data_IF_993382226232
#
_entry.id   IF_993382226232
#
_cell.length_a   1.000
_cell.length_b   1.000
_cell.length_c   1.000
_cell.angle_alpha   90.00
_cell.angle_beta   90.00
_cell.angle_gamma   90.00
#
_symmetry.space_group_name_H-M   'P 1'
#
loop_
_entity.id
_entity.type
_entity.pdbx_description
1 polymer ?
#
# COMPACT_ATOMS: atom_id res chain seq x y z
N UNK A 1 -5.81 -13.43 29.66
CA UNK A 1 -4.72 -11.58 30.30
C UNK A 1 -5.59 -11.39 29.24
N UNK A 2 -6.45 -10.03 29.62
CA UNK A 2 -7.10 -8.96 28.03
C UNK A 2 -5.89 -8.51 28.00
N UNK A 3 -5.45 -8.05 26.86
CA UNK A 3 -4.69 -7.28 25.84
C UNK A 3 -5.58 -5.46 26.04
N UNK A 4 -4.62 -4.98 26.68
CA UNK A 4 -5.39 -3.52 27.07
C UNK A 4 -4.27 -1.95 26.23
N UNK A 5 -3.07 -2.71 25.17
CA UNK A 5 -2.62 -2.06 24.55
C UNK A 5 -2.80 -1.47 22.68
N UNK A 6 -2.56 -0.72 22.62
CA UNK A 6 -3.37 -0.27 21.09
C UNK A 6 -3.36 -1.35 20.20
N UNK A 7 -4.59 -1.50 19.49
CA UNK A 7 -4.99 -2.12 18.52
C UNK A 7 -5.08 -1.32 17.19
N UNK A 8 -3.72 -1.64 16.03
CA UNK A 8 -3.69 -1.11 14.75
C UNK A 8 -4.11 -1.85 13.76
N UNK A 9 -4.86 -1.41 12.79
CA UNK A 9 -5.58 -1.93 11.62
C UNK A 9 -4.35 -1.24 10.84
N UNK A 10 -3.16 -2.18 10.04
CA UNK A 10 -2.24 -1.47 9.25
C UNK A 10 -2.19 -1.48 7.67
N UNK A 11 -3.72 -1.62 7.36
CA UNK A 11 -4.55 -1.47 5.97
C UNK A 11 -5.88 -1.01 5.98
N UNK A 12 -6.13 -0.27 6.38
CA UNK A 12 -8.07 0.76 6.16
C UNK A 12 -7.81 0.69 4.97
N UNK A 13 -8.90 0.74 4.01
CA UNK A 13 -9.60 1.76 3.32
C UNK A 13 -11.13 2.28 3.80
N UNK A 14 -11.31 3.32 3.24
CA UNK A 14 -12.59 3.66 3.33
C UNK A 14 -13.04 4.20 1.78
N UNK A 15 -14.41 3.95 1.78
CA UNK A 15 -15.49 4.36 0.65
C UNK A 15 -16.78 4.84 1.14
N UNK A 16 -16.69 5.80 0.60
CA UNK A 16 -17.77 7.06 0.65
C UNK A 16 -19.47 6.35 0.02
N UNK A 17 -19.40 5.78 -0.52
CA UNK A 17 -20.64 4.81 -1.46
C UNK A 17 -20.88 3.79 -0.40
N UNK A 18 -19.74 3.18 0.41
CA UNK A 18 -19.61 1.85 1.24
C UNK A 18 -20.28 2.43 2.56
N UNK A 19 -19.46 1.35 3.50
CA UNK A 19 -19.63 1.69 5.02
C UNK A 19 -19.07 3.15 5.56
N UNK A 20 -18.36 2.89 4.97
CA UNK A 20 -17.61 4.61 5.43
C UNK A 20 -17.28 5.02 7.06
N UNK A 21 -17.31 6.05 7.67
CA UNK A 21 -17.00 6.14 8.98
C UNK A 21 -17.78 5.30 9.79
N UNK A 22 -18.80 4.10 9.53
CA UNK A 22 -19.29 2.89 10.04
C UNK A 22 -18.28 2.11 10.36
N UNK A 23 -17.20 1.70 9.46
CA UNK A 23 -16.57 0.73 9.36
C UNK A 23 -15.56 1.22 10.71
N UNK A 24 -15.03 2.51 10.41
CA UNK A 24 -14.21 2.73 11.61
C UNK A 24 -14.86 2.49 13.07
N UNK A 25 -15.86 2.76 12.90
CA UNK A 25 -16.41 3.06 14.06
C UNK A 25 -16.90 1.56 14.86
N UNK A 26 -17.22 0.70 13.62
CA UNK A 26 -16.77 -0.68 14.36
C UNK A 26 -15.92 -1.38 14.78
N UNK A 27 -14.84 -0.76 14.12
CA UNK A 27 -13.49 -0.93 14.28
C UNK A 27 -13.11 -0.71 15.94
N UNK A 28 -13.25 0.79 16.01
CA UNK A 28 -13.19 1.37 17.46
C UNK A 28 -14.22 0.30 18.42
N UNK A 29 -15.19 -0.08 18.07
CA UNK A 29 -16.57 -0.64 19.04
C UNK A 29 -15.43 -2.53 19.57
N UNK A 30 -14.92 -2.48 18.24
CA UNK A 30 -14.33 -3.81 18.49
C UNK A 30 -12.94 -3.83 19.21
N UNK A 31 -12.13 -2.59 19.78
CA UNK A 31 -11.57 -2.63 20.20
C UNK A 31 -10.23 -1.90 19.85
N UNK A 32 -10.44 -1.67 18.51
CA UNK A 32 -9.39 -0.99 17.68
C UNK A 32 -9.25 0.97 18.13
N UNK A 33 -8.03 1.22 17.97
CA UNK A 33 -7.13 2.62 18.66
C UNK A 33 -6.70 3.01 17.26
N UNK A 34 -6.16 2.53 16.40
CA UNK A 34 -5.47 3.44 14.93
C UNK A 34 -5.89 2.58 14.26
N UNK A 35 -5.82 3.24 13.08
CA UNK A 35 -5.75 2.99 11.42
C UNK A 35 -4.69 3.62 10.85
N UNK A 36 -3.91 2.79 9.40
CA UNK A 36 -3.41 2.85 8.37
C UNK A 36 -4.17 3.16 7.09
N UNK A 37 -5.13 4.67 7.22
CA UNK A 37 -6.17 4.68 6.30
C UNK A 37 -4.77 4.55 4.96
N UNK A 38 -5.44 3.71 3.87
CA UNK A 38 -4.57 3.70 2.73
C UNK A 38 -5.68 3.84 1.76
N UNK A 39 -5.09 5.26 0.52
CA UNK A 39 -5.92 5.56 -0.54
C UNK A 39 -6.04 4.87 -1.51
N UNK A 40 -7.46 4.16 -1.93
CA UNK A 40 -8.17 3.38 -2.88
C UNK A 40 -8.93 4.19 -3.80
N UNK A 41 -8.51 4.00 -5.09
CA UNK A 41 -8.40 4.88 -6.24
C UNK A 41 -10.07 4.65 -7.16
N UNK A 42 -10.51 5.48 -7.10
CA UNK A 42 -12.10 5.10 -8.13
C UNK A 42 -11.56 4.19 -9.49
N UNK A 43 -11.75 2.99 -9.40
CA UNK A 43 -11.09 2.32 -10.32
C UNK A 43 -11.76 2.26 -12.11
N UNK A 44 -12.67 2.72 -11.55
CA UNK A 44 -14.00 3.26 -12.72
C UNK A 44 -13.47 4.39 -13.46
N UNK A 45 -12.54 5.68 -12.34
CA UNK A 45 -12.70 6.65 -13.15
C UNK A 45 -10.77 7.11 -12.72
N UNK A 46 -9.72 6.16 -12.38
CA UNK A 46 -8.79 6.87 -12.09
C UNK A 46 -8.45 8.77 -12.69
N UNK A 47 -7.66 8.85 -11.44
CA UNK A 47 -6.86 10.21 -11.74
C UNK A 47 -5.99 10.24 -13.02
N UNK A 48 -6.13 10.82 -14.01
CA UNK A 48 -4.90 10.90 -15.09
C UNK A 48 -4.12 11.86 -15.22
N UNK A 49 -4.06 13.08 -14.62
CA UNK A 49 -3.32 14.11 -13.93
C UNK A 49 -2.71 14.15 -12.83
N UNK A 50 -1.54 15.12 -12.72
CA UNK A 50 -1.20 15.33 -11.46
C UNK A 50 -2.27 15.93 -10.33
N UNK A 51 -2.99 17.46 -11.34
CA UNK A 51 -4.02 17.78 -9.95
C UNK A 51 -5.19 16.69 -9.67
N UNK A 52 -5.50 16.02 -10.67
CA UNK A 52 -6.32 14.61 -10.41
C UNK A 52 -5.64 13.79 -9.09
N UNK A 53 -4.72 13.57 -9.09
CA UNK A 53 -4.20 12.81 -7.91
C UNK A 53 -4.49 13.77 -6.74
N UNK A 54 -4.28 15.02 -6.49
CA UNK A 54 -3.81 15.82 -5.65
C UNK A 54 -5.38 15.99 -5.07
N UNK A 55 -6.34 15.78 -6.02
CA UNK A 55 -8.05 16.13 -5.61
C UNK A 55 -8.30 14.70 -5.21
N UNK A 56 -7.71 13.39 -5.32
CA UNK A 56 -8.30 12.19 -5.20
C UNK A 56 -7.44 12.03 -3.48
N UNK A 57 -6.39 12.19 -3.46
CA UNK A 57 -5.78 12.31 -2.27
C UNK A 57 -5.84 12.91 -1.62
N UNK A 58 -6.55 14.40 -1.10
CA UNK A 58 -7.02 15.48 -0.44
C UNK A 58 -8.66 14.98 0.37
N UNK A 59 -8.96 14.31 -0.84
CA UNK A 59 -10.26 13.01 -0.55
C UNK A 59 -9.63 12.32 0.68
N UNK A 60 -8.92 11.53 0.73
CA UNK A 60 -8.88 10.76 1.50
C UNK A 60 -8.12 11.14 2.92
N UNK A 61 -7.44 12.37 2.46
CA UNK A 61 -6.67 12.89 3.89
C UNK A 61 -8.28 13.88 4.72
N UNK A 62 -9.22 14.32 3.88
CA UNK A 62 -10.33 14.63 4.53
C UNK A 62 -11.35 13.39 5.24
N UNK A 63 -10.91 12.16 4.66
CA UNK A 63 -11.27 11.36 5.38
C UNK A 63 -10.73 10.74 6.69
N UNK A 64 -9.70 10.71 6.49
CA UNK A 64 -8.67 10.49 7.94
C UNK A 64 -9.01 11.70 8.99
N UNK A 65 -9.19 13.27 8.84
CA UNK A 65 -9.52 14.00 9.45
C UNK A 65 -11.42 13.70 10.04
N UNK A 66 -12.24 13.30 9.57
CA UNK A 66 -13.08 13.14 9.82
C UNK A 66 -13.31 11.29 10.70
N UNK A 67 -12.46 10.97 10.60
CA UNK A 67 -12.27 9.46 11.28
C UNK A 67 -11.57 10.19 12.86
N UNK A 68 -10.79 10.93 12.70
CA UNK A 68 -10.24 11.50 14.15
C UNK A 68 -10.64 12.05 14.71
N UNK A 69 -12.06 13.22 14.25
CA UNK A 69 -12.96 13.84 14.87
C UNK A 69 -14.03 13.41 15.81
N UNK A 70 -14.86 12.26 14.54
CA UNK A 70 -15.89 11.89 15.18
C UNK A 70 -15.95 10.48 15.07
N UNK A 71 -14.75 9.55 15.10
CA UNK A 71 -14.88 8.27 15.71
C UNK A 71 -14.00 8.37 16.71
N UNK A 72 -12.62 9.17 16.52
CA UNK A 72 -11.86 9.39 17.84
C UNK A 72 -10.43 8.24 17.89
N UNK A 73 -9.97 7.23 16.53
CA UNK A 73 -8.79 7.02 16.17
C UNK A 73 -8.08 7.35 15.74
N UNK A 74 -6.60 6.92 16.65
CA UNK A 74 -5.48 7.35 15.46
C UNK A 74 -5.48 7.11 14.20
N UNK A 75 -5.24 8.06 13.25
CA UNK A 75 -4.79 7.89 11.87
C UNK A 75 -3.78 8.31 11.50
N UNK A 76 -2.74 7.54 10.57
CA UNK A 76 -1.45 7.46 9.82
C UNK A 76 -2.54 7.30 8.34
N UNK A 77 -1.89 8.27 6.92
CA UNK A 77 -2.06 8.32 5.92
C UNK A 77 -1.31 7.93 5.10
N UNK A 78 -1.88 7.02 3.96
CA UNK A 78 -0.81 6.49 2.74
C UNK A 78 -1.04 6.48 1.43
N UNK A 79 -0.33 6.92 0.66
CA UNK A 79 -1.08 7.67 -0.80
C UNK A 79 -0.09 7.23 -1.40
N UNK A 80 -0.42 7.08 -3.05
CA UNK A 80 0.17 6.52 -4.16
C UNK A 80 -0.24 6.13 -4.91
N UNK A 81 0.02 5.53 -6.11
CA UNK A 81 -0.08 4.84 -7.22
C UNK A 81 -0.32 3.48 -7.42
N UNK A 82 -2.03 3.13 -7.04
CA UNK A 82 -2.09 1.63 -7.13
C UNK A 82 -1.58 1.10 -8.26
N UNK A 83 -1.02 -0.23 -7.90
CA UNK A 83 -0.66 -1.11 -9.26
C UNK A 83 -1.25 -1.07 -9.85
N UNK A 84 -2.85 -1.60 -9.37
CA UNK A 84 -4.19 -2.37 -10.64
C UNK A 84 -4.51 -1.18 -11.12
N UNK A 85 -4.36 0.14 -10.96
CA UNK A 85 -4.89 1.33 -11.55
C UNK A 85 -3.54 1.80 -12.89
N UNK A 86 -2.62 1.29 -12.53
CA UNK A 86 -1.51 1.65 -13.80
C UNK A 86 -2.01 0.55 -14.46
N UNK A 87 -1.80 -0.93 -14.34
CA UNK A 87 -1.92 -1.39 -15.31
C UNK A 87 -3.32 -1.28 -16.46
N UNK A 88 -4.49 -0.87 -15.58
CA UNK A 88 -5.69 -0.78 -16.55
C UNK A 88 -5.55 0.62 -17.48
N UNK A 89 -4.95 1.32 -16.66
CA UNK A 89 -4.75 2.28 -17.49
C UNK A 89 -3.67 2.25 -18.80
N UNK A 90 -2.26 1.89 -18.29
CA UNK A 90 -1.40 1.03 -19.58
C UNK A 90 -2.38 0.48 -21.04
N UNK A 91 -3.19 -0.49 -20.34
CA UNK A 91 -3.36 -1.21 -21.34
C UNK A 91 -4.84 -0.58 -21.88
N UNK A 92 -5.42 0.52 -21.81
CA UNK A 92 -6.32 1.70 -21.98
C UNK A 92 -5.40 2.62 -23.16
N UNK A 93 -4.51 3.33 -22.64
CA UNK A 93 -3.84 4.35 -23.52
C UNK A 93 -3.08 3.42 -24.37
N UNK A 94 -2.00 2.52 -24.16
CA UNK A 94 -1.56 1.65 -25.51
C UNK A 94 -2.62 1.47 -26.63
N UNK A 95 -3.86 0.86 -26.08
CA UNK A 95 -4.56 0.77 -27.05
C UNK A 95 -5.48 1.75 -27.87
N UNK A 96 -5.66 3.07 -27.24
CA UNK A 96 -5.77 4.29 -28.01
C UNK A 96 -5.02 4.90 -28.88
N UNK A 97 -3.37 4.97 -28.53
CA UNK A 97 -2.32 5.08 -29.04
C UNK A 97 -0.98 4.49 -28.75
N UNK A 98 -0.59 3.33 -29.69
CA UNK A 98 0.67 2.41 -29.38
C UNK A 98 1.99 3.27 -29.13
N UNK A 99 1.83 4.71 -29.51
CA UNK A 99 3.26 4.94 -29.54
C UNK A 99 3.10 6.16 -28.48
N UNK A 100 2.26 6.50 -27.72
CA UNK A 100 2.45 7.65 -26.52
C UNK A 100 1.71 6.83 -25.71
N UNK A 101 1.19 6.17 -25.37
CA UNK A 101 0.26 5.32 -24.47
C UNK A 101 0.85 4.89 -23.54
N UNK A 102 2.23 3.92 -23.16
CA UNK A 102 3.52 3.62 -22.31
C UNK A 102 3.59 4.96 -21.91
N UNK A 103 4.33 6.42 -22.91
CA UNK A 103 4.85 7.29 -21.96
C UNK A 103 3.65 8.34 -21.21
N UNK A 104 2.37 8.12 -21.36
CA UNK A 104 1.29 8.61 -20.60
C UNK A 104 1.22 7.90 -19.30
N UNK A 105 1.19 6.72 -19.73
CA UNK A 105 1.27 5.50 -17.95
C UNK A 105 2.41 6.00 -17.29
N UNK A 106 3.72 6.11 -17.88
CA UNK A 106 4.75 6.36 -16.67
C UNK A 106 4.42 7.36 -16.29
N UNK A 107 4.20 8.68 -16.95
CA UNK A 107 3.93 10.12 -16.86
C UNK A 107 2.70 10.61 -15.80
N UNK A 108 1.84 9.60 -16.00
CA UNK A 108 1.06 9.75 -14.64
C UNK A 108 1.14 9.02 -13.24
N UNK A 109 1.78 7.45 -13.51
CA UNK A 109 2.53 6.92 -12.08
C UNK A 109 3.07 8.00 -11.71
N UNK A 110 4.13 8.73 -12.22
CA UNK A 110 5.16 9.29 -11.39
C UNK A 110 4.57 11.03 -10.72
N UNK A 111 3.53 11.51 -11.57
CA UNK A 111 2.49 12.33 -11.24
C UNK A 111 1.93 12.24 -9.70
N UNK A 112 1.32 11.28 -9.83
CA UNK A 112 0.89 10.50 -8.53
C UNK A 112 2.07 10.73 -7.47
N UNK A 113 2.66 9.77 -7.71
CA UNK A 113 4.26 9.63 -6.56
C UNK A 113 4.40 11.51 -6.31
N UNK A 114 4.63 12.10 -7.95
CA UNK A 114 5.01 13.83 -7.09
C UNK A 114 3.62 14.20 -5.84
N UNK A 115 2.84 14.12 -6.45
CA UNK A 115 1.11 14.29 -5.34
C UNK A 115 1.35 14.06 -3.80
N UNK A 116 1.88 13.10 -3.99
CA UNK A 116 1.63 11.73 -2.65
C UNK A 116 3.06 12.84 -1.80
N UNK A 117 4.14 12.64 -2.27
CA UNK A 117 5.10 13.50 -1.79
C UNK A 117 4.92 14.89 -1.45
N UNK A 118 4.08 15.74 -2.00
CA UNK A 118 3.42 17.28 -1.63
C UNK A 118 3.22 17.15 -0.63
N UNK A 119 1.73 15.89 -0.15
CA UNK A 119 1.16 16.16 1.24
C UNK A 119 1.98 15.37 2.67
N UNK A 120 2.79 14.40 1.66
CA UNK A 120 4.03 13.65 2.87
C UNK A 120 4.54 15.24 3.32
N UNK A 121 5.78 16.24 2.32
CA UNK A 121 6.16 17.44 2.67
C UNK A 121 5.06 18.82 3.47
N UNK A 122 3.89 18.15 3.99
CA UNK A 122 3.48 19.54 4.59
C UNK A 122 2.61 18.40 5.28
N UNK A 123 3.46 17.33 5.84
CA UNK A 123 2.64 16.09 7.63
C UNK A 123 1.33 16.08 6.94
N UNK A 124 0.73 15.88 5.73
CA UNK A 124 -0.79 15.46 5.89
C UNK A 124 -0.74 13.88 5.76
N UNK A 125 0.39 13.44 4.85
CA UNK A 125 0.84 12.37 4.79
C UNK A 125 1.75 11.08 5.14
N UNK A 126 2.01 9.91 5.48
CA UNK A 126 2.86 9.43 6.16
C UNK A 126 4.13 8.48 5.45
N UNK A 127 3.44 7.92 4.58
CA UNK A 127 3.72 6.77 4.04
C UNK A 127 3.32 6.82 2.36
N UNK A 128 4.47 6.32 1.32
CA UNK A 128 3.60 6.02 -0.29
C UNK A 128 3.48 5.04 -0.20
N UNK A 129 1.98 4.23 -0.74
CA UNK A 129 1.50 3.21 -1.04
C UNK A 129 0.06 3.54 -1.43
N UNK A 130 -0.87 2.68 -1.83
CA UNK A 130 -0.34 0.91 -2.36
C UNK A 130 0.65 1.01 -3.93
N UNK A 131 1.87 0.74 -3.88
CA UNK A 131 3.02 0.82 -5.25
C UNK A 131 3.38 -0.82 -5.02
N UNK A 132 3.68 -0.95 -5.91
CA UNK A 132 4.25 -2.33 -6.29
C UNK A 132 3.88 -3.06 -7.85
N UNK A 133 3.12 -4.19 -7.89
CA UNK A 133 2.98 -5.07 -8.84
C UNK A 133 1.50 -5.67 -9.17
N UNK A 134 0.77 -5.36 -10.27
CA UNK A 134 -0.82 -6.80 -10.20
C UNK A 134 -0.76 -7.73 -9.59
N UNK A 135 -1.70 -8.05 -8.81
CA UNK A 135 -1.55 -9.41 -8.42
C UNK A 135 -2.27 -10.55 -9.32
N UNK A 136 -2.67 -10.00 -10.57
CA UNK A 136 -3.02 -11.25 -11.86
C UNK A 136 -2.15 -10.80 -12.79
N UNK A 137 -1.86 -12.17 -13.47
CA UNK A 137 -1.12 -12.25 -14.78
C UNK A 137 -1.23 -11.15 -16.24
N UNK A 138 -0.69 -10.73 -15.96
CA UNK A 138 -0.03 -9.11 -16.60
C UNK A 138 0.00 -9.93 -18.03
N UNK A 139 0.72 -8.97 -19.42
CA UNK A 139 1.87 -8.83 -20.06
C UNK A 139 3.05 -8.70 -19.35
N UNK A 140 3.87 -9.24 -19.94
CA UNK A 140 5.18 -8.96 -19.88
C UNK A 140 5.68 -7.75 -19.73
N UNK A 141 5.37 -6.72 -20.60
CA UNK A 141 6.21 -5.10 -20.70
C UNK A 141 5.19 -4.53 -19.38
N UNK A 142 4.07 -4.91 -18.93
CA UNK A 142 3.19 -4.43 -17.78
C UNK A 142 4.46 -4.79 -16.34
N UNK A 143 4.60 -5.72 -16.26
CA UNK A 143 5.10 -6.58 -15.37
C UNK A 143 6.78 -5.25 -15.04
N UNK A 144 7.55 -6.04 -16.28
CA UNK A 144 8.69 -4.61 -16.53
C UNK A 144 8.49 -3.18 -16.00
N UNK A 145 7.28 -2.68 -16.70
CA UNK A 145 7.49 -1.37 -16.26
C UNK A 145 6.88 -1.02 -14.69
N UNK A 146 6.21 -2.11 -14.20
CA UNK A 146 5.68 -2.06 -12.52
C UNK A 146 7.26 -2.20 -11.99
N UNK A 147 7.85 -3.72 -12.25
CA UNK A 147 9.38 -3.21 -11.69
C UNK A 147 9.93 -2.10 -11.52
N UNK A 148 10.38 -1.45 -13.10
CA UNK A 148 10.69 -0.13 -12.83
C UNK A 148 10.02 0.64 -12.01
N UNK A 149 9.18 1.39 -11.93
CA UNK A 149 8.42 2.26 -11.62
C UNK A 149 8.95 2.11 -9.87
N UNK A 150 8.38 0.65 -9.68
CA UNK A 150 9.12 0.49 -8.12
C UNK A 150 10.32 0.17 -7.75
N UNK A 151 11.16 0.03 -8.56
CA UNK A 151 12.53 0.41 -8.00
C UNK A 151 12.94 1.53 -7.95
N UNK A 152 12.41 2.70 -9.03
CA UNK A 152 12.04 4.21 -8.68
C UNK A 152 12.02 4.48 -7.39
N UNK A 153 10.57 4.11 -7.28
CA UNK A 153 9.63 4.55 -5.99
C UNK A 153 10.70 4.13 -4.45
N UNK A 154 11.01 2.82 -4.84
CA UNK A 154 11.91 2.61 -3.49
C UNK A 154 13.32 3.66 -3.52
N UNK A 155 13.94 4.06 -4.58
CA UNK A 155 14.76 4.38 -4.62
C UNK A 155 14.49 5.98 -4.39
N UNK A 156 13.22 6.69 -4.22
CA UNK A 156 13.16 8.25 -4.02
C UNK A 156 13.02 7.99 -2.04
N UNK A 157 12.08 6.94 -1.81
CA UNK A 157 11.71 6.40 -0.92
C UNK A 157 12.82 6.15 0.26
N UNK A 158 14.09 5.81 -0.17
CA UNK A 158 15.27 5.98 0.46
C UNK A 158 16.00 7.00 0.54
N UNK A 159 16.07 7.89 -0.20
CA UNK A 159 16.76 9.16 -0.01
C UNK A 159 15.84 10.19 1.04
N UNK A 160 14.50 9.98 1.27
CA UNK A 160 14.18 10.74 1.85
C UNK A 160 13.47 10.42 3.43
N UNK A 161 13.90 8.74 3.74
CA UNK A 161 13.73 7.93 4.91
C UNK A 161 12.01 7.24 5.01
N UNK A 162 11.18 7.30 4.00
CA UNK A 162 9.67 6.96 3.98
C UNK A 162 9.24 5.74 3.90
N UNK A 163 8.63 5.20 4.44
CA UNK A 163 8.25 4.09 4.27
C UNK A 163 6.98 3.43 3.16
N UNK A 164 7.18 2.44 2.80
CA UNK A 164 6.47 2.06 1.76
C UNK A 164 5.37 0.74 1.86
N UNK A 165 3.94 1.18 1.45
CA UNK A 165 3.09 -0.36 1.19
C UNK A 165 3.05 -0.50 -0.15
N UNK A 166 3.55 -2.06 0.04
CA UNK A 166 3.42 -3.33 -1.23
C UNK A 166 1.90 -3.27 -1.57
N UNK A 167 1.59 -3.55 -2.43
CA UNK A 167 1.01 -4.47 -3.31
C UNK A 167 1.05 -5.00 -4.43
N UNK A 168 1.27 -6.27 -4.05
CA UNK A 168 2.20 -7.09 -4.85
C UNK A 168 1.39 -8.57 -4.89
N UNK A 169 1.55 -9.75 -5.70
CA UNK A 169 0.95 -11.31 -5.66
C UNK A 169 1.38 -11.49 -4.51
N UNK A 170 0.21 -12.13 -4.26
CA UNK A 170 -0.31 -13.10 -2.93
C UNK A 170 1.03 -13.79 -2.62
N UNK A 171 0.57 -15.33 -3.14
CA UNK A 171 1.58 -16.64 -2.69
C UNK A 171 2.72 -16.39 -3.69
N UNK A 172 3.69 -16.44 -3.61
CA UNK A 172 5.28 -16.67 -4.02
C UNK A 172 5.94 -16.85 -3.55
N UNK A 173 6.52 -17.98 -3.39
CA UNK A 173 8.61 -17.79 -2.39
C UNK A 173 9.56 -17.19 -3.03
N UNK A 174 8.85 -16.41 -4.28
CA UNK A 174 9.92 -15.52 -4.92
C UNK A 174 9.73 -14.21 -4.75
N UNK A 175 8.34 -13.88 -4.47
CA UNK A 175 8.05 -12.50 -3.48
C UNK A 175 8.71 -11.33 -2.88
N UNK A 176 9.01 -12.56 -1.80
CA UNK A 176 10.00 -11.65 -0.41
C UNK A 176 11.50 -11.77 -1.08
N UNK A 177 12.66 -12.69 -1.69
CA UNK A 177 13.59 -12.67 -1.99
C UNK A 177 13.57 -11.68 -3.23
N UNK A 178 12.90 -11.48 -3.93
CA UNK A 178 12.92 -10.06 -5.11
C UNK A 178 12.64 -8.86 -4.63
N UNK A 179 11.50 -8.66 -3.70
CA UNK A 179 11.64 -7.72 -2.87
C UNK A 179 12.37 -6.98 -2.05
N UNK A 180 13.12 -7.70 -1.29
CA UNK A 180 14.19 -7.74 -0.47
C UNK A 180 16.05 -7.59 -1.85
N UNK A 181 16.01 -7.52 -2.32
CA UNK A 181 16.76 -7.80 -3.55
C UNK A 181 16.57 -6.44 -4.28
N UNK A 182 15.67 -6.41 -4.77
CA UNK A 182 15.39 -4.59 -5.22
C UNK A 182 15.73 -3.31 -3.99
N UNK A 183 15.09 -4.08 -2.88
CA UNK A 183 15.04 -3.15 -1.87
C UNK A 183 16.77 -2.58 -1.22
N UNK A 184 17.85 -3.24 -1.61
CA UNK A 184 18.81 -3.83 -1.21
C UNK A 184 19.75 -2.64 -2.75
N UNK A 185 19.18 -3.04 -3.72
CA UNK A 185 19.71 -2.05 -4.56
C UNK A 185 19.60 -0.86 -4.52
N UNK A 186 18.35 -0.26 -4.13
CA UNK A 186 17.48 1.10 -3.75
C UNK A 186 18.48 1.91 -2.42
N UNK A 187 18.96 0.95 -2.38
CA UNK A 187 19.39 1.27 -0.38
C UNK A 187 18.15 1.98 0.39
N UNK A 188 16.87 0.83 0.06
CA UNK A 188 15.64 1.29 0.70
C UNK A 188 16.33 0.17 2.12
N UNK A 189 15.68 0.72 3.40
CA UNK A 189 15.71 -0.31 4.70
C UNK A 189 14.46 -0.87 4.63
N UNK A 190 14.92 -2.24 4.30
CA UNK A 190 13.74 -3.68 4.75
C UNK A 190 12.45 -3.15 5.33
N UNK A 191 12.64 -3.16 6.89
CA UNK A 191 11.44 -2.90 7.86
C UNK A 191 10.54 -1.53 7.28
N UNK A 192 11.23 -0.82 6.34
CA UNK A 192 9.94 -0.07 6.14
C UNK A 192 9.14 0.04 4.96
N UNK A 193 9.47 -1.20 4.28
CA UNK A 193 8.90 -2.05 3.05
C UNK A 193 7.98 -3.02 4.00
N UNK A 194 6.39 -2.12 3.59
CA UNK A 194 5.04 -3.53 4.28
C UNK A 194 4.11 -3.76 3.13
N UNK A 195 5.17 -5.27 3.20
CA UNK A 195 3.97 -6.15 2.59
C UNK A 195 2.73 -6.19 2.45
N UNK A 196 1.82 -5.98 2.01
CA UNK A 196 0.30 -5.60 2.75
C UNK A 196 -0.32 -7.46 1.98
N UNK A 197 -1.53 -8.13 3.02
CA UNK A 197 -2.33 -9.31 2.23
C UNK A 197 -0.62 -10.35 2.35
N UNK A 198 0.11 -10.21 3.33
CA UNK A 198 1.31 -11.18 3.62
C UNK A 198 0.74 -12.55 4.24
N UNK A 199 1.42 -13.73 3.52
CA UNK A 199 0.94 -14.41 4.08
C UNK A 199 1.60 -14.91 6.11
N UNK A 200 0.88 -16.02 6.61
CA UNK A 200 0.96 -15.51 7.83
C UNK A 200 2.53 -15.99 8.73
N UNK A 201 3.25 -17.13 7.89
CA UNK A 201 4.69 -16.81 7.73
C UNK A 201 5.40 -15.61 8.49
N UNK A 202 5.71 -14.88 9.70
CA UNK A 202 5.64 -13.63 9.33
C UNK A 202 7.61 -14.10 10.10
N UNK A 203 8.37 -15.06 10.14
CA UNK A 203 9.43 -15.26 10.50
C UNK A 203 10.67 -14.33 9.52
N UNK A 204 11.82 -14.09 10.18
CA UNK A 204 12.71 -12.91 9.50
C UNK A 204 13.31 -13.69 8.62
N UNK A 205 13.09 -15.38 8.21
CA UNK A 205 13.93 -15.93 7.16
C UNK A 205 12.38 -15.91 6.24
N UNK A 206 11.60 -16.49 6.35
CA UNK A 206 10.25 -16.07 5.23
C UNK A 206 10.17 -14.94 4.77
N UNK A 207 10.09 -13.80 5.78
CA UNK A 207 10.04 -12.18 5.20
C UNK A 207 11.13 -11.63 4.66
N UNK A 208 12.20 -12.26 4.66
CA UNK A 208 13.90 -11.52 4.57
C UNK A 208 13.98 -10.18 5.18
N UNK A 209 13.25 -9.76 6.01
CA UNK A 209 13.52 -8.82 6.92
C UNK A 209 12.49 -7.23 6.26
N UNK A 210 11.54 -7.59 5.53
CA UNK A 210 10.62 -6.88 5.07
C UNK A 210 9.51 -6.90 6.61
N UNK A 211 8.79 -5.83 6.59
CA UNK A 211 7.58 -5.73 7.67
C UNK A 211 6.09 -6.73 6.98
N UNK A 212 5.89 -7.62 7.51
CA UNK A 212 4.70 -8.44 6.98
C UNK A 212 3.57 -7.90 7.38
N UNK A 213 1.70 -7.42 6.75
CA UNK A 213 1.17 -6.68 7.30
C UNK A 213 -0.20 -8.38 6.84
N UNK A 214 -0.82 -9.13 7.93
CA UNK A 214 -1.12 -10.02 7.87
C UNK A 214 -2.82 -10.05 7.74
N UNK A 215 -3.71 -10.35 6.96
CA UNK A 215 -5.25 -10.87 6.97
C UNK A 215 -5.41 -11.40 8.58
N UNK A 216 -6.29 -10.96 9.24
CA UNK A 216 -6.93 -11.84 10.98
C UNK A 216 -7.64 -12.34 10.84
N UNK A 217 -8.24 -12.59 9.28
CA UNK A 217 -9.91 -13.04 9.55
C UNK A 217 -9.96 -14.77 8.92
N UNK A 218 -11.04 -15.52 9.19
CA UNK A 218 -10.78 -16.51 9.02
C UNK A 218 -10.26 -17.45 8.97
N UNK A 219 -9.28 -17.88 10.55
CA UNK A 219 -8.17 -19.39 10.33
C UNK A 219 -6.91 -18.06 10.32
N UNK A 220 -6.88 -17.22 9.88
CA UNK A 220 -5.26 -16.54 9.57
C UNK A 220 -4.73 -15.84 10.88
N UNK A 221 -5.34 -16.18 11.78
CA UNK A 221 -5.17 -15.09 13.39
C UNK A 221 -4.35 -17.03 14.22
N UNK A 222 -4.96 -18.24 13.65
CA UNK A 222 -4.92 -18.77 14.43
C UNK A 222 -3.39 -19.64 13.46
N UNK A 223 -3.07 -19.60 12.18
CA UNK A 223 -2.12 -19.81 11.61
C UNK A 223 -1.14 -18.96 11.70
N UNK A 224 -1.22 -17.44 11.92
CA UNK A 224 0.41 -16.46 12.44
C UNK A 224 0.45 -16.72 13.83
N UNK A 225 -0.69 -17.03 14.60
CA UNK A 225 0.30 -17.67 16.62
C UNK A 225 0.80 -19.15 16.22
N UNK A 226 0.60 -20.09 15.30
CA UNK A 226 1.26 -20.98 14.59
C UNK A 226 2.52 -20.77 14.28
N UNK A 227 2.84 -19.92 13.42
CA UNK A 227 3.44 -19.75 12.81
C UNK A 227 4.99 -18.90 14.05
N UNK A 228 4.21 -17.92 14.71
CA UNK A 228 4.63 -17.03 16.07
C UNK A 228 5.09 -17.80 17.02
N UNK A 229 4.64 -19.38 17.21
CA UNK A 229 5.19 -20.24 18.45
C UNK A 229 5.98 -21.04 17.94
N UNK A 230 6.21 -21.58 16.87
CA UNK A 230 7.37 -21.95 15.77
C UNK A 230 8.84 -21.20 15.58
N UNK A 231 8.63 -19.94 15.72
CA UNK A 231 9.88 -19.17 15.72
C UNK A 231 10.00 -18.71 17.04
N UNK A 232 9.80 -18.76 17.91
CA UNK A 232 9.51 -18.49 19.70
C UNK A 232 10.72 -19.78 20.30
N UNK A 233 10.93 -20.71 19.54
CA UNK A 233 11.29 -22.15 20.17
C UNK A 233 12.81 -22.49 19.86
N UNK A 234 13.10 -21.92 18.33
CA UNK A 234 14.35 -22.46 17.64
C UNK A 234 15.15 -20.81 18.27
#
# INVERSE_FOLDING_TARGET
>A
MTYDGPILDNHFHLNRKGRYLDAARDFQRAGGTDIVLVHCPDFSQPPETKEGHRTAYQDTIGMAAKVRSEVGLGVRVVLGPHPAAFAHQFERWVSEDESSGEEKAITNYRHSIDAALEFIGEGQAHAIGEVGRPHWPVEERILDLSNLLLDETMHLAAQQGLPLQLHVEGESDATYPDLAQRAQKQGMDLVKLVRHYAPANVDVSATHGLTPSVLVGKGALEELMLSYEASSHG
#
